data_IF_675417825835
#
_entry.id   IF_675417825835
#
_cell.length_a   1.000
_cell.length_b   1.000
_cell.length_c   1.000
_cell.angle_alpha   90.00
_cell.angle_beta   90.00
_cell.angle_gamma   90.00
#
_symmetry.space_group_name_H-M   'P 1'
#
loop_
_entity.id
_entity.type
_entity.pdbx_description
1 polymer ?
#
# COMPACT_ATOMS: atom_id res chain seq x y z
N UNK A 1 2.25 13.59 -6.50
CA UNK A 1 0.59 13.20 -5.84
C UNK A 1 1.22 12.66 -7.82
N UNK A 2 1.09 13.17 -8.88
CA UNK A 2 0.68 12.64 -10.25
C UNK A 2 2.19 11.69 -10.54
N UNK A 3 3.27 11.91 -9.62
CA UNK A 3 4.41 11.30 -9.88
C UNK A 3 4.54 9.89 -9.41
N UNK A 4 3.38 10.19 -8.18
CA UNK A 4 3.27 8.64 -7.21
C UNK A 4 2.29 7.85 -7.78
N UNK A 5 1.22 8.44 -8.80
CA UNK A 5 0.11 7.74 -9.42
C UNK A 5 0.94 7.24 -10.95
N UNK A 6 1.74 7.63 -11.46
CA UNK A 6 2.09 7.32 -12.60
C UNK A 6 3.02 6.13 -12.23
N UNK A 7 3.87 6.29 -10.80
CA UNK A 7 4.69 5.24 -10.80
C UNK A 7 4.21 3.95 -10.39
N UNK A 8 3.47 3.84 -9.57
CA UNK A 8 2.53 2.93 -9.24
C UNK A 8 2.15 2.25 -10.33
N UNK A 9 1.25 2.93 -11.53
CA UNK A 9 1.02 2.04 -12.86
C UNK A 9 2.08 1.68 -13.72
N UNK A 10 3.24 2.39 -13.49
CA UNK A 10 4.59 1.50 -14.41
C UNK A 10 5.69 0.15 -13.78
N UNK A 11 5.03 0.52 -12.30
CA UNK A 11 6.30 -0.61 -11.78
C UNK A 11 5.97 -2.05 -12.00
N UNK A 12 5.13 -2.57 -12.68
CA UNK A 12 4.65 -3.71 -13.05
C UNK A 12 6.31 -4.65 -13.68
N UNK A 13 6.30 -5.16 -12.71
CA UNK A 13 7.50 -6.44 -13.20
C UNK A 13 9.25 -5.97 -12.30
N UNK A 14 9.58 -6.36 -10.92
CA UNK A 14 10.72 -6.36 -10.53
C UNK A 14 10.89 -7.66 -9.58
N UNK A 15 11.10 -8.96 -9.94
CA UNK A 15 10.97 -9.85 -8.86
C UNK A 15 12.53 -9.93 -8.34
N UNK A 16 12.05 -9.45 -7.09
CA UNK A 16 13.41 -10.22 -5.94
C UNK A 16 12.82 -11.46 -4.86
N UNK A 17 13.43 -12.10 -4.46
CA UNK A 17 12.68 -13.01 -3.13
C UNK A 17 13.00 -12.35 -1.99
N UNK A 18 11.92 -12.19 -1.53
CA UNK A 18 11.93 -12.90 0.28
C UNK A 18 10.79 -13.21 0.67
N UNK A 19 11.59 -14.06 2.11
CA UNK A 19 10.69 -15.13 2.43
C UNK A 19 10.35 -14.62 3.65
N UNK A 20 8.84 -15.51 4.03
CA UNK A 20 8.13 -15.53 5.12
C UNK A 20 8.75 -16.71 6.64
N UNK A 21 8.51 -16.05 7.45
CA UNK A 21 8.40 -16.87 9.08
C UNK A 21 8.41 -18.46 8.77
N UNK A 22 7.62 -19.06 7.80
CA UNK A 22 7.30 -19.99 7.61
C UNK A 22 8.32 -20.99 6.41
N UNK A 23 8.76 -20.06 5.83
CA UNK A 23 9.83 -20.25 4.45
C UNK A 23 9.27 -20.11 3.22
N UNK A 24 7.96 -19.41 2.98
CA UNK A 24 7.18 -19.33 1.72
C UNK A 24 7.66 -17.82 1.49
N UNK A 25 8.02 -17.91 0.32
CA UNK A 25 8.55 -16.57 -0.83
C UNK A 25 7.15 -15.53 -0.68
N UNK A 26 7.54 -14.59 -0.10
CA UNK A 26 6.45 -13.81 -0.05
C UNK A 26 7.27 -12.20 -0.65
N UNK A 27 6.78 -12.27 -2.17
CA UNK A 27 7.05 -11.49 -2.72
C UNK A 27 6.79 -9.96 -2.22
N UNK A 28 7.06 -8.58 -1.72
CA UNK A 28 6.31 -7.32 -1.72
C UNK A 28 5.26 -7.01 -2.99
N UNK A 29 4.39 -6.53 -2.35
CA UNK A 29 3.61 -5.76 -3.81
C UNK A 29 4.64 -4.76 -4.62
N UNK A 30 5.30 -4.84 -5.51
CA UNK A 30 5.83 -3.80 -6.27
C UNK A 30 5.52 -2.66 -6.66
N UNK A 31 3.99 -2.04 -6.35
CA UNK A 31 3.64 -0.77 -6.16
C UNK A 31 3.72 -0.31 -4.65
N UNK A 32 3.32 -1.60 -3.61
CA UNK A 32 3.74 -1.20 -1.98
C UNK A 32 5.27 -0.27 -1.84
N UNK A 33 6.32 -1.30 -2.58
CA UNK A 33 7.49 -0.88 -2.44
C UNK A 33 7.77 0.68 -2.76
N UNK A 34 6.86 0.63 -4.14
CA UNK A 34 7.42 2.18 -4.54
C UNK A 34 6.81 3.17 -3.99
N UNK A 35 5.31 3.05 -3.40
CA UNK A 35 5.01 3.68 -2.30
C UNK A 35 6.01 4.24 -1.26
N UNK A 36 6.17 3.21 -0.36
CA UNK A 36 7.15 3.47 1.20
C UNK A 36 8.12 4.38 0.06
N UNK A 37 8.85 3.90 -0.79
CA UNK A 37 10.21 4.69 -1.17
C UNK A 37 9.56 6.05 -1.61
N UNK A 38 8.46 6.46 -2.69
CA UNK A 38 8.14 7.40 -2.77
C UNK A 38 7.77 8.56 -1.94
N UNK A 39 7.32 7.82 -0.75
CA UNK A 39 6.75 8.24 0.75
C UNK A 39 8.39 8.76 1.75
N UNK A 40 9.55 7.80 1.56
CA UNK A 40 10.83 8.14 2.32
C UNK A 40 11.49 9.41 1.69
N UNK A 41 11.47 9.26 0.01
CA UNK A 41 12.53 9.76 -0.85
C UNK A 41 11.70 11.45 -0.66
N UNK A 42 10.23 11.50 -0.32
CA UNK A 42 9.52 12.46 -0.23
C UNK A 42 8.96 13.25 1.38
N UNK A 43 9.77 13.17 2.53
CA UNK A 43 9.21 12.67 3.59
C UNK A 43 8.73 14.01 4.05
N UNK A 44 9.54 14.93 3.73
CA UNK A 44 9.23 16.87 4.16
C UNK A 44 7.63 16.80 3.79
N UNK A 45 7.29 16.62 2.26
CA UNK A 45 6.11 17.41 2.13
C UNK A 45 5.08 15.67 2.09
N UNK A 46 5.20 14.88 2.32
CA UNK A 46 3.74 13.70 2.98
C UNK A 46 4.09 13.96 4.40
N UNK A 47 4.82 14.71 5.38
CA UNK A 47 4.90 14.81 7.15
C UNK A 47 3.73 15.94 7.14
N UNK A 48 3.91 17.35 6.75
CA UNK A 48 3.70 18.15 6.15
C UNK A 48 1.83 17.80 5.46
N UNK A 49 1.71 17.31 4.59
CA UNK A 49 0.37 17.02 4.14
C UNK A 49 -0.40 15.68 4.66
N UNK A 50 -0.11 15.07 5.42
CA UNK A 50 -0.62 13.79 6.31
C UNK A 50 -0.54 13.89 8.00
N UNK A 51 0.22 15.63 8.73
CA UNK A 51 0.02 15.49 9.84
C UNK A 51 -1.09 16.26 9.71
N UNK A 52 -1.20 16.36 11.15
CA UNK A 52 -2.65 17.40 12.24
C UNK A 52 -2.74 18.24 11.01
N UNK A 53 -2.19 18.96 10.72
CA UNK A 53 -3.03 20.22 9.83
C UNK A 53 -2.44 20.40 8.32
N UNK A 54 -2.57 18.78 8.14
CA UNK A 54 -2.22 18.62 6.51
C UNK A 54 -3.61 18.95 5.88
N UNK A 55 -3.29 18.93 4.58
CA UNK A 55 -5.17 18.69 3.73
C UNK A 55 -5.62 17.59 3.68
N UNK A 56 -6.63 17.52 4.33
CA UNK A 56 -7.51 16.56 4.28
C UNK A 56 -8.13 15.61 2.86
N UNK A 57 -7.87 16.82 2.16
CA UNK A 57 -8.34 16.53 0.33
C UNK A 57 -6.61 15.30 0.27
N UNK A 58 -5.53 15.93 -0.03
CA UNK A 58 -4.49 14.97 0.46
C UNK A 58 -4.81 13.70 0.53
N UNK A 59 -5.34 13.04 1.85
CA UNK A 59 -5.39 11.95 2.50
C UNK A 59 -6.91 11.39 1.72
N UNK A 60 -7.84 11.90 1.13
CA UNK A 60 -8.97 11.43 0.32
C UNK A 60 -8.38 10.89 -0.93
N UNK A 61 -8.13 11.86 -1.98
CA UNK A 61 -7.19 11.26 -2.98
C UNK A 61 -5.99 10.01 -3.07
N UNK A 62 -5.59 10.52 -2.10
CA UNK A 62 -4.56 8.81 -1.72
C UNK A 62 -5.57 7.46 -1.59
N UNK A 63 -6.24 8.04 -0.36
CA UNK A 63 -7.90 6.61 -0.39
C UNK A 63 -7.83 6.55 -1.55
N UNK A 64 -8.83 7.08 -2.88
CA UNK A 64 -8.94 7.14 -3.48
C UNK A 64 -8.19 6.61 -5.12
N UNK A 65 -7.02 6.54 -4.73
CA UNK A 65 -5.94 6.34 -5.90
C UNK A 65 -5.27 4.54 -5.34
N UNK A 66 -5.68 4.48 -3.59
CA UNK A 66 -5.45 2.38 -3.25
C UNK A 66 -6.68 2.21 -3.68
N UNK A 67 -7.75 2.84 -3.40
CA UNK A 67 -9.29 2.27 -3.93
C UNK A 67 -9.39 1.81 -4.94
N UNK A 68 -9.10 2.44 -5.77
CA UNK A 68 -9.00 2.20 -7.62
C UNK A 68 -8.04 0.72 -7.73
N UNK A 69 -6.77 1.62 -7.61
CA UNK A 69 -5.42 0.59 -8.17
C UNK A 69 -5.76 -0.95 -7.51
N UNK A 70 -6.24 -1.19 -6.19
CA UNK A 70 -6.91 -2.42 -5.76
C UNK A 70 -8.02 -2.88 -6.38
N UNK A 71 -9.34 -2.04 -6.44
CA UNK A 71 -10.87 -2.72 -7.64
C UNK A 71 -10.10 -2.92 -9.06
N UNK A 72 -9.48 -2.61 -9.56
CA UNK A 72 -9.03 -3.00 -11.00
C UNK A 72 -7.88 -4.40 -11.01
N UNK A 73 -7.16 -4.39 -9.28
CA UNK A 73 -6.03 -5.89 -9.23
C UNK A 73 -7.18 -6.58 -8.98
N UNK A 74 -8.66 -6.55 -7.96
CA UNK A 74 -9.50 -7.54 -7.56
C UNK A 74 -10.30 -8.22 -9.27
N UNK A 75 -10.57 -6.69 -9.95
CA UNK A 75 -11.38 -7.54 -11.31
C UNK A 75 -10.60 -8.25 -12.08
N UNK A 76 -9.25 -8.25 -11.74
CA UNK A 76 -8.96 -8.94 -12.51
C UNK A 76 -8.32 -10.92 -12.21
N UNK A 77 -9.15 -10.96 -10.80
CA UNK A 77 -9.05 -12.08 -10.16
C UNK A 77 -10.00 -12.99 -10.08
N UNK A 78 -10.14 -13.77 -10.06
CA UNK A 78 -11.37 -15.03 -9.71
C UNK A 78 -11.75 -15.02 -8.03
N UNK A 79 -10.87 -14.09 -7.67
CA UNK A 79 -11.38 -14.46 -6.01
C UNK A 79 -13.03 -14.34 -5.76
N UNK A 80 -13.59 -15.12 -4.78
CA UNK A 80 -14.38 -14.72 -4.40
C UNK A 80 -15.26 -14.40 -3.03
N UNK A 81 -14.85 -12.90 -2.40
CA UNK A 81 -14.61 -12.95 -1.21
C UNK A 81 -16.13 -12.91 -0.39
N UNK A 82 -15.90 -13.62 1.11
CA UNK A 82 -17.04 -13.74 1.92
C UNK A 82 -17.60 -12.22 1.76
N UNK A 83 -17.67 -11.00 1.59
CA UNK A 83 -18.22 -9.53 1.55
C UNK A 83 -17.94 -8.80 0.46
N UNK A 84 -18.95 -8.33 -0.19
CA UNK A 84 -18.70 -7.50 -1.37
C UNK A 84 -18.00 -6.98 -1.34
N UNK A 85 -17.02 -7.41 -2.77
CA UNK A 85 -15.66 -6.56 -3.23
C UNK A 85 -15.27 -5.12 -2.82
N UNK A 86 -16.36 -4.01 -3.40
CA UNK A 86 -16.56 -3.04 -2.72
C UNK A 86 -15.99 -2.44 -1.36
N UNK A 87 -16.40 -3.52 -0.32
CA UNK A 87 -16.09 -3.31 1.10
C UNK A 87 -15.17 -3.87 1.56
N UNK A 88 -14.80 -4.84 0.64
CA UNK A 88 -13.07 -5.50 0.69
C UNK A 88 -12.24 -5.15 0.22
N UNK A 89 -12.41 -3.87 -1.01
CA UNK A 89 -11.41 -2.69 -1.54
C UNK A 89 -11.45 -1.52 -0.30
N UNK A 90 -12.61 -1.00 -0.02
CA UNK A 90 -12.23 -0.07 0.80
C UNK A 90 -11.28 -0.34 2.35
N UNK A 91 -12.39 -1.25 2.78
CA UNK A 91 -11.10 -1.52 3.78
C UNK A 91 -9.89 -2.19 3.76
N UNK A 92 -9.29 -2.40 2.37
CA UNK A 92 -8.25 -2.45 2.27
C UNK A 92 -7.31 -1.59 1.91
N UNK A 93 -7.67 -0.38 1.70
CA UNK A 93 -7.13 0.70 0.72
C UNK A 93 -7.23 1.69 2.15
N UNK A 94 -8.24 1.18 3.37
CA UNK A 94 -7.79 2.26 4.21
C UNK A 94 -6.93 1.35 5.26
N UNK A 95 -6.85 0.37 5.53
CA UNK A 95 -5.61 0.08 6.00
C UNK A 95 -4.12 -0.20 5.64
N UNK A 96 -4.00 0.17 4.30
CA UNK A 96 -2.49 0.40 4.11
C UNK A 96 -2.36 1.43 3.89
N UNK A 97 -3.40 2.81 4.00
CA UNK A 97 -2.79 4.19 4.16
C UNK A 97 -2.85 4.81 5.75
N UNK A 98 -3.70 3.94 6.36
CA UNK A 98 -3.17 3.97 7.89
C UNK A 98 -1.42 3.79 8.16
N UNK A 99 -0.98 2.50 8.00
CA UNK A 99 0.37 1.92 8.06
C UNK A 99 1.17 2.67 7.63
N UNK A 100 1.21 3.41 6.28
CA UNK A 100 2.01 4.73 5.72
C UNK A 100 1.94 5.87 6.94
N UNK A 101 0.58 6.38 6.95
CA UNK A 101 1.06 7.33 8.02
C UNK A 101 1.32 7.00 8.90
N UNK A 102 0.93 6.18 9.46
CA UNK A 102 1.88 5.71 11.12
C UNK A 102 3.29 5.48 10.60
N UNK A 103 3.81 4.76 9.95
CA UNK A 103 5.16 4.67 9.87
C UNK A 103 5.64 5.82 9.22
N UNK A 104 5.19 7.14 8.52
CA UNK A 104 5.76 8.28 8.40
C UNK A 104 5.74 9.06 9.67
N UNK A 105 4.80 9.58 10.63
CA UNK A 105 4.60 10.07 11.48
C UNK A 105 5.68 9.24 12.55
N UNK A 106 6.08 8.21 12.52
CA UNK A 106 7.06 7.88 13.74
C UNK A 106 8.67 8.16 13.25
N UNK A 107 8.79 8.70 11.71
CA UNK A 107 10.20 8.63 11.58
C UNK A 107 10.66 7.53 11.02
N UNK A 108 9.56 6.98 9.87
CA UNK A 108 10.06 5.69 9.04
C UNK A 108 10.74 4.80 9.92
N UNK A 109 10.69 3.97 10.72
CA UNK A 109 10.96 3.36 12.19
C UNK A 109 11.15 2.11 11.56
N UNK A 110 10.91 1.90 10.18
CA UNK A 110 11.67 0.83 9.07
C UNK A 110 11.67 0.84 8.15
N UNK A 111 12.61 0.16 7.22
CA UNK A 111 13.40 0.27 5.78
C UNK A 111 11.77 0.30 4.94
N UNK A 112 11.54 1.09 3.90
CA UNK A 112 10.40 0.95 2.80
C UNK A 112 10.43 -0.80 2.65
N UNK A 113 11.25 -1.55 1.97
CA UNK A 113 10.66 -2.67 1.73
C UNK A 113 10.74 -3.46 2.44
N UNK A 114 10.98 -3.30 3.64
CA UNK A 114 10.57 -4.21 4.59
C UNK A 114 8.75 -3.79 5.02
N UNK A 115 8.69 -2.75 5.05
CA UNK A 115 7.28 -2.08 5.40
C UNK A 115 6.18 -3.20 4.47
N UNK A 116 6.40 -2.79 3.00
CA UNK A 116 5.57 -3.05 2.10
C UNK A 116 5.82 -4.72 1.89
N UNK A 117 6.47 -5.74 2.42
CA UNK A 117 6.45 -6.70 2.69
C UNK A 117 5.75 -7.34 4.10
N UNK A 118 5.73 -6.05 4.91
CA UNK A 118 4.72 -6.84 6.04
C UNK A 118 3.27 -6.22 5.60
N UNK A 119 2.82 -5.58 4.86
CA UNK A 119 1.66 -5.13 4.53
C UNK A 119 0.91 -6.37 3.42
N UNK A 120 2.15 -6.56 2.46
CA UNK A 120 1.62 -8.10 1.66
C UNK A 120 1.38 -9.29 2.43
N UNK A 121 2.18 -9.39 3.40
CA UNK A 121 1.95 -10.67 4.66
C UNK A 121 0.39 -10.44 5.10
N UNK A 122 0.35 -8.87 5.59
CA UNK A 122 -1.19 -8.55 5.99
C UNK A 122 -2.39 -8.79 5.82
N UNK A 123 -2.22 -8.47 4.41
CA UNK A 123 -3.07 -8.87 3.37
C UNK A 123 -3.24 -10.41 2.69
N UNK A 124 -2.35 -11.04 2.88
CA UNK A 124 -2.46 -13.03 2.78
C UNK A 124 -3.09 -13.12 3.93
N UNK A 125 -3.23 -12.76 5.15
CA UNK A 125 -3.52 -13.31 6.44
C UNK A 125 -5.72 -13.07 6.72
N UNK A 126 -5.83 -11.89 5.06
CA UNK A 126 -7.47 -12.22 5.55
C UNK A 126 -7.53 -12.54 4.37
N UNK A 127 -7.07 -12.89 3.26
CA UNK A 127 -7.32 -13.22 2.01
C UNK A 127 -7.54 -14.65 2.13
N UNK A 128 -7.17 -15.31 3.48
CA UNK A 128 -7.80 -16.87 3.16
C UNK A 128 -9.19 -17.16 3.07
N UNK A 129 -9.69 -17.64 2.02
CA UNK A 129 -10.31 -18.49 1.55
C UNK A 129 -10.68 -19.54 1.84
#
# INVERSE_FOLDING_TARGET
MNELIRGMKNKRLSEEKITDRDGNVVKPLPDLVYVFEHVANNESFYTVMLGPHGEQRLLFRLLEVFTDTLSERLSHTHLKPTVPKEILVHYAASAYLGVIVWWLKNGQPYPPEYMATQLTRLRLQHMNF
#
